data_IF_234263510547
#
_entry.id   IF_234263510547
#
_cell.length_a   1.000
_cell.length_b   1.000
_cell.length_c   1.000
_cell.angle_alpha   90.00
_cell.angle_beta   90.00
_cell.angle_gamma   90.00
#
_symmetry.space_group_name_H-M   'P 1'
#
loop_
_entity.id
_entity.type
_entity.pdbx_description
1 polymer ?
#
# COMPACT_ATOMS: atom_id res chain seq x y z
N UNK A 1 24.24 12.68 -9.44
CA UNK A 1 23.71 11.95 -10.15
C UNK A 1 24.73 10.75 -10.49
N UNK A 2 25.02 9.52 -9.31
CA UNK A 2 26.13 8.72 -9.68
C UNK A 2 25.32 7.61 -9.57
N UNK A 3 23.35 7.36 -9.77
CA UNK A 3 23.03 6.14 -10.36
C UNK A 3 22.10 6.13 -10.57
N UNK A 4 21.69 7.52 -11.44
CA UNK A 4 20.14 7.60 -12.19
C UNK A 4 18.58 7.27 -11.82
N UNK A 5 18.83 6.14 -10.98
CA UNK A 5 17.49 5.55 -9.74
C UNK A 5 16.42 7.05 -9.70
N UNK A 6 16.13 7.99 -9.95
CA UNK A 6 15.69 8.59 -9.60
C UNK A 6 14.24 8.79 -10.46
N UNK A 7 12.85 8.48 -9.82
CA UNK A 7 11.81 8.48 -10.51
C UNK A 7 10.86 9.94 -10.46
N UNK A 8 10.99 10.60 -11.81
CA UNK A 8 10.76 12.06 -12.45
C UNK A 8 8.95 11.61 -12.46
N UNK A 9 8.13 11.88 -11.77
CA UNK A 9 6.89 12.76 -11.54
C UNK A 9 6.96 14.04 -11.86
N UNK A 10 6.13 14.47 -13.46
CA UNK A 10 5.95 15.73 -13.72
C UNK A 10 4.49 15.98 -14.20
N UNK A 11 3.95 16.84 -13.52
CA UNK A 11 2.85 17.57 -13.35
C UNK A 11 2.99 19.28 -14.39
N UNK A 12 1.93 19.06 -15.64
CA UNK A 12 2.23 20.21 -16.44
C UNK A 12 1.02 20.39 -17.73
N UNK A 13 1.38 20.65 -18.41
CA UNK A 13 0.98 20.77 -20.40
C UNK A 13 1.74 19.64 -20.94
N UNK A 14 0.98 18.55 -21.28
CA UNK A 14 1.24 17.09 -21.92
C UNK A 14 2.16 17.51 -22.78
N UNK A 15 2.28 18.42 -24.01
CA UNK A 15 3.03 18.36 -25.10
C UNK A 15 4.54 19.21 -24.91
N UNK A 16 4.25 19.85 -23.68
CA UNK A 16 5.74 20.68 -22.72
C UNK A 16 6.17 19.32 -22.45
N UNK A 17 5.74 18.48 -21.48
CA UNK A 17 5.83 17.13 -20.90
C UNK A 17 6.81 16.29 -22.26
N UNK A 18 6.19 16.27 -23.34
CA UNK A 18 6.82 15.02 -24.59
C UNK A 18 7.78 15.55 -25.12
N UNK A 19 7.99 16.76 -25.14
CA UNK A 19 8.98 17.53 -26.19
C UNK A 19 10.46 17.65 -24.92
N UNK A 20 9.84 17.57 -23.24
CA UNK A 20 11.02 17.38 -23.03
C UNK A 20 11.84 16.61 -21.87
N UNK A 21 10.26 15.47 -22.35
CA UNK A 21 11.27 13.86 -21.77
C UNK A 21 12.51 13.33 -22.41
N UNK A 22 12.65 13.44 -23.47
CA UNK A 22 14.43 13.27 -23.60
C UNK A 22 15.33 13.79 -22.87
N UNK A 23 15.57 14.86 -22.37
CA UNK A 23 16.05 15.81 -21.20
C UNK A 23 15.77 15.29 -20.10
N UNK A 24 14.63 14.77 -19.56
CA UNK A 24 14.36 14.37 -18.16
C UNK A 24 14.66 13.11 -18.14
N UNK A 25 14.91 11.95 -19.27
CA UNK A 25 15.23 10.58 -18.96
C UNK A 25 16.82 10.88 -18.90
N UNK A 26 16.85 11.47 -19.53
CA UNK A 26 18.43 11.27 -19.15
C UNK A 26 19.26 11.89 -17.99
N UNK A 27 18.45 12.24 -17.00
CA UNK A 27 18.60 13.06 -15.33
C UNK A 27 18.52 12.44 -14.30
N UNK A 28 17.63 11.41 -14.97
CA UNK A 28 17.27 10.30 -14.09
C UNK A 28 16.42 8.77 -14.51
N UNK A 29 15.93 8.04 -14.22
CA UNK A 29 15.97 6.70 -14.46
C UNK A 29 15.04 6.51 -15.63
N UNK A 30 13.51 7.20 -15.14
CA UNK A 30 12.41 7.25 -16.19
C UNK A 30 11.49 8.15 -15.52
N UNK A 31 10.88 9.32 -16.53
CA UNK A 31 10.03 10.65 -16.65
C UNK A 31 8.58 10.22 -16.71
N UNK A 32 7.73 10.54 -15.49
CA UNK A 32 6.32 9.78 -16.06
C UNK A 32 5.18 11.08 -15.91
N UNK A 33 4.99 11.40 -16.95
CA UNK A 33 3.80 12.34 -17.24
C UNK A 33 2.44 11.88 -16.01
N UNK A 34 1.96 12.73 -15.05
CA UNK A 34 1.09 11.95 -13.89
C UNK A 34 -0.05 12.97 -13.82
N UNK A 35 -0.70 13.97 -15.09
CA UNK A 35 -1.45 14.90 -15.19
C UNK A 35 -0.71 16.59 -15.60
N UNK A 36 -2.21 17.20 -15.24
CA UNK A 36 -1.81 18.39 -15.16
C UNK A 36 -1.07 19.57 -14.10
N UNK A 37 -0.95 20.49 -14.11
CA UNK A 37 0.21 21.33 -12.80
C UNK A 37 -0.41 21.10 -11.88
N UNK A 38 0.50 20.63 -10.89
CA UNK A 38 0.58 20.61 -9.49
C UNK A 38 0.14 18.67 -9.27
N UNK A 39 0.43 17.59 -10.49
CA UNK A 39 0.06 16.59 -9.95
C UNK A 39 1.31 15.97 -9.17
N UNK A 40 2.22 16.40 -10.63
CA UNK A 40 3.81 15.75 -9.52
C UNK A 40 4.04 16.05 -7.90
N UNK A 41 3.33 17.17 -7.96
CA UNK A 41 3.80 17.44 -6.15
C UNK A 41 2.81 16.73 -5.78
N UNK A 42 1.58 16.29 -6.45
CA UNK A 42 0.51 15.25 -5.20
C UNK A 42 1.09 13.98 -5.27
N UNK A 43 1.52 13.67 -6.16
CA UNK A 43 2.14 12.33 -6.61
C UNK A 43 3.41 11.83 -5.50
N UNK A 44 4.46 13.04 -5.40
CA UNK A 44 5.06 13.10 -4.58
C UNK A 44 4.78 12.78 -3.23
N UNK A 45 3.84 13.46 -2.83
CA UNK A 45 3.29 13.57 -1.23
C UNK A 45 2.50 12.38 -0.74
N UNK A 46 1.60 11.72 -2.20
CA UNK A 46 1.62 10.27 -1.70
C UNK A 46 2.25 9.46 -1.03
N UNK A 47 3.29 9.32 -2.57
CA UNK A 47 4.62 8.18 -2.23
C UNK A 47 5.26 8.23 -0.62
N UNK A 48 5.81 9.95 -0.48
CA UNK A 48 6.48 9.66 0.97
C UNK A 48 5.74 9.62 1.76
N UNK A 49 4.47 10.19 2.05
CA UNK A 49 3.40 9.85 2.97
C UNK A 49 3.20 8.22 3.15
N UNK A 50 3.08 7.45 2.15
CA UNK A 50 2.79 6.03 2.43
C UNK A 50 3.99 5.63 2.60
N UNK A 51 5.41 5.73 2.40
CA UNK A 51 6.80 5.48 3.11
C UNK A 51 6.52 5.92 4.09
N UNK A 52 6.53 6.42 4.96
CA UNK A 52 6.37 6.92 6.42
C UNK A 52 5.70 5.95 7.35
N UNK A 53 4.61 6.20 6.50
CA UNK A 53 2.84 5.62 7.37
C UNK A 53 3.49 3.85 7.13
N UNK A 54 4.18 3.43 6.54
CA UNK A 54 4.75 1.92 6.63
C UNK A 54 5.96 1.69 7.17
N UNK A 55 6.37 2.54 7.41
CA UNK A 55 7.91 2.46 8.29
C UNK A 55 7.25 2.99 9.77
N UNK A 56 6.50 3.58 10.32
CA UNK A 56 5.79 3.61 11.55
C UNK A 56 5.24 2.03 11.94
N UNK A 57 4.32 1.72 10.80
CA UNK A 57 3.54 0.59 11.20
C UNK A 57 4.69 -0.60 11.22
N UNK A 58 5.83 -0.99 10.49
CA UNK A 58 6.43 -1.73 10.72
C UNK A 58 7.54 -1.91 12.22
N UNK A 59 7.87 -0.74 12.15
CA UNK A 59 8.39 0.02 13.91
C UNK A 59 8.07 -0.96 14.87
N UNK A 60 6.22 -0.40 14.76
CA UNK A 60 5.50 -0.87 15.74
C UNK A 60 5.48 -2.08 16.14
N UNK A 61 5.22 -2.95 14.78
CA UNK A 61 4.58 -4.63 14.38
C UNK A 61 5.87 -5.19 15.10
N UNK A 62 7.39 -4.98 14.63
CA UNK A 62 8.59 -5.11 15.30
C UNK A 62 8.87 -5.03 16.52
N UNK A 63 8.79 -4.13 16.95
CA UNK A 63 8.79 -4.17 18.19
C UNK A 63 8.15 -5.21 19.08
N UNK A 64 6.80 -5.02 18.37
CA UNK A 64 6.14 -5.74 19.33
C UNK A 64 6.19 -7.33 19.66
N UNK A 65 6.50 -7.93 18.16
CA UNK A 65 7.49 -8.83 18.04
C UNK A 65 8.95 -9.11 18.72
N UNK A 66 10.03 -8.34 18.95
CA UNK A 66 10.73 -8.39 19.57
C UNK A 66 10.60 -8.73 21.11
N UNK A 67 9.90 -7.73 21.40
CA UNK A 67 9.51 -7.74 22.94
C UNK A 67 8.83 -9.35 23.41
N UNK A 68 8.12 -9.61 22.44
CA UNK A 68 7.79 -10.96 22.56
C UNK A 68 8.57 -11.78 22.42
N UNK A 69 9.84 -11.97 22.53
CA UNK A 69 10.99 -12.75 22.58
C UNK A 69 11.39 -13.04 21.36
N UNK A 70 11.13 -12.80 19.71
CA UNK A 70 11.52 -13.07 18.75
C UNK A 70 12.34 -12.06 18.40
N UNK A 71 13.77 -13.27 18.27
CA UNK A 71 14.98 -12.67 17.61
C UNK A 71 15.15 -11.62 16.36
N UNK A 72 15.51 -10.31 16.57
CA UNK A 72 15.11 -9.25 15.28
C UNK A 72 15.65 -9.73 13.73
N UNK A 73 16.98 -10.53 13.90
CA UNK A 73 16.75 -11.19 11.96
C UNK A 73 15.95 -11.99 11.68
N UNK A 74 16.02 -12.92 12.62
CA UNK A 74 14.89 -14.26 12.51
C UNK A 74 13.57 -13.85 11.97
N UNK A 75 13.12 -12.95 13.06
CA UNK A 75 11.28 -12.15 12.57
C UNK A 75 11.44 -11.87 11.17
N UNK A 76 12.88 -10.52 11.04
CA UNK A 76 12.95 -9.62 9.80
C UNK A 76 12.86 -10.44 8.93
N UNK A 77 13.95 -11.90 8.68
CA UNK A 77 13.88 -12.81 7.27
C UNK A 77 12.22 -13.52 7.04
N UNK A 78 11.82 -13.94 8.28
CA UNK A 78 10.20 -14.31 8.30
C UNK A 78 9.61 -14.07 7.76
N UNK A 79 9.33 -12.21 8.14
CA UNK A 79 8.08 -11.33 8.00
C UNK A 79 8.69 -11.06 6.41
N UNK A 80 9.51 -10.83 5.87
CA UNK A 80 10.11 -10.08 4.89
C UNK A 80 9.90 -11.34 3.56
N UNK A 81 10.19 -12.65 3.87
CA UNK A 81 10.00 -13.93 3.27
C UNK A 81 8.20 -14.12 2.86
N UNK A 82 7.74 -13.92 4.10
CA UNK A 82 6.26 -14.12 4.30
C UNK A 82 5.37 -13.28 2.69
N UNK A 83 3.89 -13.64 2.72
CA UNK A 83 3.03 -13.15 1.42
C UNK A 83 3.41 -11.74 1.44
N UNK A 84 2.96 -11.06 2.35
CA UNK A 84 3.02 -9.58 2.75
C UNK A 84 4.58 -8.63 2.48
N UNK A 85 5.71 -9.60 2.24
CA UNK A 85 7.04 -9.37 2.14
C UNK A 85 7.30 -9.55 0.66
N UNK A 86 6.81 -10.37 -0.04
CA UNK A 86 6.41 -10.72 -1.31
C UNK A 86 6.43 -10.20 -1.95
N UNK A 87 5.06 -9.69 -1.85
CA UNK A 87 3.76 -8.83 -2.76
C UNK A 87 3.63 -7.89 -2.07
N UNK A 88 4.50 -6.60 -2.11
CA UNK A 88 4.44 -5.49 -2.22
C UNK A 88 2.85 -4.93 -1.82
N UNK A 89 2.28 -3.87 -0.58
CA UNK A 89 1.59 -3.11 -0.64
C UNK A 89 0.67 -2.85 -2.21
N UNK A 90 1.51 -2.51 -3.42
CA UNK A 90 0.96 -1.67 -4.11
C UNK A 90 0.53 -2.95 -5.33
N UNK A 91 0.86 -3.92 -5.34
CA UNK A 91 0.30 -4.89 -5.89
C UNK A 91 -0.89 -5.12 -5.27
N UNK A 92 -1.11 -5.29 -4.23
CA UNK A 92 -2.68 -5.46 -3.29
C UNK A 92 -3.48 -4.85 -4.00
N UNK A 93 -3.25 -3.44 -4.07
CA UNK A 93 -4.26 -2.46 -4.79
C UNK A 93 -4.53 -2.52 -6.17
N UNK A 94 -3.36 -3.19 -6.89
CA UNK A 94 -3.53 -3.64 -8.39
C UNK A 94 -4.86 -5.14 -8.36
N UNK A 95 -4.48 -5.75 -7.90
CA UNK A 95 -5.52 -7.43 -7.78
C UNK A 95 -6.58 -6.77 -7.31
N UNK A 96 -6.98 -5.74 -6.41
CA UNK A 96 -8.37 -5.62 -5.40
C UNK A 96 -9.02 -4.43 -5.48
N UNK A 97 -8.58 -3.21 -4.92
CA UNK A 97 -9.07 -1.67 -5.06
C UNK A 97 -9.20 -1.15 -6.38
N UNK A 98 -8.23 -1.04 -7.29
CA UNK A 98 -8.21 -0.60 -8.80
C UNK A 98 -9.23 -1.10 -9.48
N UNK A 99 -9.34 -2.58 -9.55
CA UNK A 99 -10.74 -3.07 -10.51
C UNK A 99 -11.51 -3.46 -9.08
N UNK A 100 -11.67 -2.97 -8.34
CA UNK A 100 -13.11 -3.11 -7.31
C UNK A 100 -13.47 -4.16 -7.34
N UNK A 101 -12.25 -5.94 -7.04
CA UNK A 101 -12.46 -6.92 -7.02
C UNK A 101 -12.32 -6.92 -5.45
N UNK A 102 -13.66 -7.74 -4.67
CA UNK A 102 -13.18 -8.28 -3.25
C UNK A 102 -13.80 -9.55 -2.88
N UNK A 103 -14.14 -10.46 -4.25
CA UNK A 103 -15.05 -11.77 -3.82
C UNK A 103 -14.61 -12.26 -5.40
N UNK A 104 -14.64 -13.61 -5.32
CA UNK A 104 -13.99 -14.46 -3.99
C UNK A 104 -13.47 -14.28 -2.86
N UNK A 105 -12.87 -13.92 -1.25
CA UNK A 105 -12.15 -13.72 -0.34
C UNK A 105 -10.70 -14.56 -0.89
N UNK A 106 -9.59 -14.16 -1.32
CA UNK A 106 -7.99 -14.99 -1.10
C UNK A 106 -8.26 -14.91 0.58
N UNK A 107 -8.52 -14.09 1.64
CA UNK A 107 -8.51 -14.15 3.09
C UNK A 107 -9.54 -13.22 3.40
N UNK A 108 -10.79 -13.92 4.26
CA UNK A 108 -12.01 -13.18 4.44
C UNK A 108 -11.60 -12.08 6.01
N UNK A 109 -12.34 -10.88 5.66
CA UNK A 109 -11.77 -9.75 6.53
C UNK A 109 -12.12 -10.03 7.82
N UNK A 110 -13.31 -11.16 8.41
CA UNK A 110 -13.40 -11.49 9.63
C UNK A 110 -12.26 -12.33 10.44
N UNK A 111 -11.04 -13.02 9.46
CA UNK A 111 -9.95 -13.87 9.69
C UNK A 111 -8.86 -12.99 10.42
N UNK A 112 -8.72 -11.89 8.85
CA UNK A 112 -7.95 -10.48 8.95
C UNK A 112 -8.39 -9.94 10.70
N UNK A 113 -8.93 -9.31 10.87
CA UNK A 113 -9.37 -8.65 12.09
C UNK A 113 -9.39 -9.68 13.25
N UNK A 114 -9.78 -10.54 13.41
CA UNK A 114 -8.76 -11.91 14.27
C UNK A 114 -7.22 -11.95 14.88
N UNK A 115 -6.69 -11.79 13.53
CA UNK A 115 -5.15 -11.95 13.48
C UNK A 115 -4.76 -10.54 14.04
N UNK A 116 -5.60 -9.36 13.47
CA UNK A 116 -5.22 -8.43 14.27
C UNK A 116 -5.13 -7.77 15.48
N UNK A 117 -6.21 -8.43 16.45
CA UNK A 117 -6.67 -8.49 17.80
C UNK A 117 -5.82 -9.17 18.26
N UNK A 118 -5.37 -10.27 18.19
CA UNK A 118 -4.44 -11.45 18.62
C UNK A 118 -3.12 -10.50 19.04
N UNK A 119 -2.39 -9.80 17.76
CA UNK A 119 -1.43 -9.01 17.67
C UNK A 119 -1.63 -7.70 18.85
N UNK A 120 -2.61 -7.50 18.46
CA UNK A 120 -3.23 -6.65 19.80
C UNK A 120 -2.88 -6.45 21.37
N UNK A 121 -3.46 -7.46 21.46
CA UNK A 121 -3.49 -8.81 22.64
C UNK A 121 -1.96 -9.02 23.27
N UNK A 122 -0.84 -9.51 21.79
CA UNK A 122 0.17 -9.20 22.43
C UNK A 122 0.88 -8.39 22.90
N UNK A 123 0.67 -7.39 22.11
CA UNK A 123 1.14 -6.02 22.66
C UNK A 123 0.47 -5.43 23.88
N UNK A 124 -0.32 -5.95 24.19
CA UNK A 124 -0.85 -5.65 26.23
C UNK A 124 -0.30 -6.23 26.85
N UNK A 125 -0.04 -7.62 26.35
CA UNK A 125 0.64 -8.52 27.28
C UNK A 125 2.49 -8.42 27.58
N UNK A 126 3.03 -7.81 26.48
CA UNK A 126 4.12 -6.91 26.21
C UNK A 126 4.05 -5.71 26.80
N UNK A 127 3.51 -5.04 27.23
CA UNK A 127 3.45 -3.52 27.35
C UNK A 127 4.30 -2.85 26.05
N UNK A 128 3.50 -3.29 24.96
CA UNK A 128 3.94 -2.91 23.73
C UNK A 128 3.05 -1.48 23.47
N UNK A 129 3.18 -0.39 23.14
CA UNK A 129 2.29 0.50 22.53
C UNK A 129 2.20 0.49 21.22
N UNK A 130 0.67 -0.23 20.57
CA UNK A 130 0.41 -0.46 19.68
C UNK A 130 -0.86 0.19 18.63
N UNK A 131 -0.05 1.77 18.31
CA UNK A 131 -1.38 2.65 18.31
C UNK A 131 -1.63 2.23 16.50
N UNK A 132 -0.94 2.31 15.98
CA UNK A 132 -1.43 2.00 14.08
C UNK A 132 -2.17 0.44 14.30
N UNK A 133 -1.82 -0.33 15.47
CA UNK A 133 -2.46 -1.93 15.09
C UNK A 133 -4.07 -1.50 15.68
N UNK A 134 -3.69 -1.07 16.86
CA UNK A 134 -5.61 -0.54 17.43
C UNK A 134 -6.51 0.30 16.27
N UNK A 135 -5.74 1.60 15.71
CA UNK A 135 -6.33 2.17 14.49
C UNK A 135 -6.81 1.03 13.42
N UNK A 136 -5.79 0.86 12.94
CA UNK A 136 -6.21 -0.78 11.94
C UNK A 136 -7.66 -1.80 12.37
N UNK A 137 -7.43 -2.01 13.51
CA UNK A 137 -8.65 -3.18 14.68
C UNK A 137 -9.55 -2.41 13.99
N UNK A 138 -9.77 -1.00 14.47
CA UNK A 138 -11.39 -0.21 14.46
C UNK A 138 -11.62 -0.40 12.88
N UNK A 139 -10.67 -0.20 12.39
CA UNK A 139 -11.25 0.03 10.56
C UNK A 139 -11.72 -1.16 10.28
N UNK A 140 -11.36 -2.40 10.84
CA UNK A 140 -11.46 -3.67 10.34
C UNK A 140 -12.61 -4.04 11.23
N UNK A 141 -13.22 -3.37 12.42
CA UNK A 141 -14.00 -3.74 12.79
C UNK A 141 -15.34 -2.74 11.97
N UNK A 142 -15.15 -1.56 11.99
CA UNK A 142 -15.94 -1.00 10.93
C UNK A 142 -17.01 -1.85 9.66
N UNK A 143 -15.39 -2.41 9.26
CA UNK A 143 -16.07 -2.96 7.76
C UNK A 143 -16.73 -4.09 8.41
N UNK A 144 -16.04 -4.79 9.58
CA UNK A 144 -17.43 -6.20 9.82
C UNK A 144 -18.93 -5.41 10.00
N UNK A 145 -19.13 -4.46 10.99
CA UNK A 145 -20.11 -4.00 11.23
C UNK A 145 -21.14 -3.82 10.11
N UNK A 146 -20.56 -3.43 8.53
CA UNK A 146 -21.29 -2.98 7.49
C UNK A 146 -21.37 -4.59 6.91
N UNK A 147 -21.32 -5.58 7.39
CA UNK A 147 -21.61 -6.94 7.12
C UNK A 147 -20.39 -7.59 5.79
N UNK A 148 -19.39 -6.83 5.60
CA UNK A 148 -17.86 -6.90 5.05
C UNK A 148 -17.51 -8.45 5.18
N UNK A 149 -17.92 -8.81 6.45
CA UNK A 149 -16.77 -9.79 7.32
C UNK A 149 -16.42 -11.05 6.39
N UNK A 150 -16.98 -11.50 5.34
CA UNK A 150 -16.89 -12.76 4.48
C UNK A 150 -16.43 -11.89 3.36
N UNK A 151 -16.31 -10.94 3.39
CA UNK A 151 -14.99 -10.40 1.64
C UNK A 151 -13.95 -10.78 2.37
N UNK A 152 -12.96 -10.43 0.73
CA UNK A 152 -11.34 -10.01 1.03
C UNK A 152 -11.47 -8.87 2.04
N UNK A 153 -10.61 -9.56 2.87
CA UNK A 153 -9.96 -8.71 4.00
C UNK A 153 -9.18 -7.34 3.11
N UNK A 154 -9.08 -6.93 2.32
CA UNK A 154 -8.93 -5.46 1.67
C UNK A 154 -10.35 -4.65 1.63
N UNK A 155 -11.37 -5.56 1.59
CA UNK A 155 -12.53 -4.46 1.19
C UNK A 155 -12.67 -3.27 2.53
N UNK A 156 -12.22 -3.37 3.50
CA UNK A 156 -11.65 -2.72 4.41
C UNK A 156 -11.28 -0.60 3.80
N UNK A 157 -10.46 -0.98 2.74
CA UNK A 157 -9.83 0.34 1.89
C UNK A 157 -11.16 0.56 1.80
N UNK A 158 -12.67 0.31 1.28
CA UNK A 158 -13.82 0.96 1.02
C UNK A 158 -13.86 1.88 1.94
N UNK A 159 -14.38 1.78 3.23
CA UNK A 159 -14.53 2.81 4.35
C UNK A 159 -13.68 4.28 3.86
N UNK A 160 -12.06 3.94 3.60
CA UNK A 160 -11.51 5.50 2.98
C UNK A 160 -12.13 6.04 1.77
N UNK A 161 -12.65 5.45 1.01
CA UNK A 161 -13.26 5.89 -0.55
C UNK A 161 -14.50 6.63 0.26
N UNK A 162 -15.55 5.77 1.13
CA UNK A 162 -16.77 5.75 0.90
C UNK A 162 -16.41 7.67 2.28
N UNK A 163 -16.07 7.98 2.98
CA UNK A 163 -15.15 8.84 3.85
C UNK A 163 -15.00 10.11 3.35
N UNK A 164 -14.09 9.98 1.79
CA UNK A 164 -13.60 11.05 1.33
C UNK A 164 -14.76 11.51 -0.30
N UNK A 165 -15.48 10.57 -0.60
CA UNK A 165 -16.46 10.88 -1.52
C UNK A 165 -15.99 10.29 -2.44
N UNK A 166 -15.11 9.30 -3.03
CA UNK A 166 -13.73 8.95 -3.86
C UNK A 166 -14.16 7.40 -4.38
N UNK A 167 -13.67 7.55 -5.60
CA UNK A 167 -13.75 5.88 -5.94
C UNK A 167 -11.82 5.81 -6.48
N UNK A 168 -11.43 5.17 -5.84
CA UNK A 168 -10.02 4.83 -6.82
C UNK A 168 -10.26 3.57 -7.20
N UNK A 169 -10.91 3.99 -8.31
CA UNK A 169 -10.78 2.59 -9.63
C UNK A 169 -10.36 2.89 -10.81
N UNK A 170 -10.12 1.86 -11.84
CA UNK A 170 -9.75 1.66 -13.38
C UNK A 170 -10.25 0.94 -14.15
N UNK A 171 -10.19 1.09 -15.37
CA UNK A 171 -10.82 -0.01 -16.23
C UNK A 171 -9.53 -1.11 -15.65
N UNK A 172 -9.95 -2.56 -16.49
CA UNK A 172 -9.44 -3.39 -15.60
C UNK A 172 -8.59 -4.30 -16.92
N UNK A 173 -8.46 -4.04 -18.13
CA UNK A 173 -8.59 -4.69 -19.17
C UNK A 173 -7.10 -3.60 -19.15
N UNK A 174 -7.15 -2.26 -19.19
CA UNK A 174 -5.65 -1.35 -19.19
C UNK A 174 -5.16 -1.68 -18.06
N UNK A 175 -5.59 -1.92 -16.87
CA UNK A 175 -4.73 -2.30 -15.48
C UNK A 175 -3.71 -3.41 -16.51
N UNK A 176 -4.50 -4.16 -17.02
CA UNK A 176 -3.88 -5.73 -16.92
C UNK A 176 -2.47 -5.81 -18.02
N UNK A 177 -3.13 -4.42 -19.26
CA UNK A 177 -2.40 -4.13 -20.21
C UNK A 177 -0.64 -3.39 -19.49
N UNK A 178 -0.96 -2.57 -18.78
CA UNK A 178 -0.23 -1.64 -17.73
C UNK A 178 1.41 -2.97 -17.22
N UNK A 179 0.34 -3.74 -16.37
CA UNK A 179 0.89 -5.11 -15.47
C UNK A 179 1.77 -6.05 -16.28
N UNK A 180 1.21 -6.30 -17.84
CA UNK A 180 2.12 -7.00 -18.80
C UNK A 180 3.30 -6.42 -18.91
N UNK A 181 2.97 -5.82 -19.82
CA UNK A 181 4.34 -4.48 -20.14
C UNK A 181 5.52 -4.52 -18.91
N UNK A 182 4.82 -4.34 -17.56
CA UNK A 182 6.13 -4.18 -16.77
C UNK A 182 6.64 -6.15 -16.51
N UNK A 183 6.08 -6.77 -16.52
CA UNK A 183 6.49 -8.27 -16.60
C UNK A 183 7.73 -8.50 -17.94
N UNK A 184 7.32 -7.79 -18.93
CA UNK A 184 8.08 -7.90 -20.67
C UNK A 184 9.61 -6.86 -20.28
N UNK A 185 9.49 -6.01 -19.45
CA UNK A 185 10.40 -5.07 -19.98
C UNK A 185 11.99 -5.15 -18.59
#
# INVERSE_FOLDING_TARGET
>A
ARTRNLAIWVGGDKDVFDRCKPVLDAIGDKAYYVGPIGSGAVAKLVHNCAGYIIQAALAEVFTMGVKAGVEPLALWEAVRKGATGRRGPFEGMAEHLLPGKFDPPDFALKLARKDVDLAVSVGREFDVPMRLANLTLMEMTEAINRGWGDRDSRVAMLLQEERAGVEVRVDEDALNALLEEEKNG
#
